data_IF_838951868376
#
_entry.id   IF_838951868376
#
_cell.length_a   1.000
_cell.length_b   1.000
_cell.length_c   1.000
_cell.angle_alpha   90.00
_cell.angle_beta   90.00
_cell.angle_gamma   90.00
#
_symmetry.space_group_name_H-M   'P 1'
#
loop_
_entity.id
_entity.type
_entity.pdbx_description
1 polymer ?
#
# COMPACT_ATOMS: atom_id res chain seq x y z
N UNK A 1 5.63 8.53 -20.40
CA UNK A 1 5.15 8.87 -18.88
C UNK A 1 5.24 7.94 -17.84
N UNK A 2 4.57 6.40 -18.29
CA UNK A 2 4.61 5.45 -18.05
C UNK A 2 5.71 4.58 -17.38
N UNK A 3 6.58 4.85 -18.41
CA UNK A 3 8.43 3.76 -17.66
C UNK A 3 8.49 4.31 -16.39
N UNK A 4 8.66 5.78 -16.50
CA UNK A 4 9.32 6.69 -15.62
C UNK A 4 8.35 6.32 -13.78
N UNK A 5 7.26 6.43 -13.95
CA UNK A 5 6.22 6.40 -12.61
C UNK A 5 6.40 4.80 -12.39
N UNK A 6 6.53 3.53 -13.57
CA UNK A 6 7.26 2.43 -12.37
C UNK A 6 8.57 2.38 -12.25
N UNK A 7 9.31 3.27 -12.56
CA UNK A 7 10.94 2.43 -12.17
C UNK A 7 10.70 3.93 -10.49
N UNK A 8 10.32 4.86 -10.69
CA UNK A 8 9.86 5.67 -9.34
C UNK A 8 9.39 4.40 -7.99
N UNK A 9 8.42 3.72 -9.08
CA UNK A 9 7.33 3.03 -7.75
C UNK A 9 7.95 1.64 -7.42
N UNK A 10 8.88 1.43 -7.99
CA UNK A 10 10.03 0.34 -7.90
C UNK A 10 11.18 0.57 -6.70
N UNK A 11 11.66 1.62 -6.87
CA UNK A 11 12.54 2.53 -6.03
C UNK A 11 11.69 2.60 -4.49
N UNK A 12 11.05 3.12 -4.19
CA UNK A 12 10.13 3.27 -3.55
C UNK A 12 9.44 2.00 -3.00
N UNK A 13 9.34 0.62 -3.88
CA UNK A 13 8.81 -0.84 -3.04
C UNK A 13 10.12 -1.55 -2.34
N UNK A 14 11.76 -1.26 -2.88
CA UNK A 14 12.11 -1.97 -2.76
C UNK A 14 13.15 -2.12 -0.88
N UNK A 15 13.06 -0.67 -0.25
CA UNK A 15 13.48 -0.70 1.23
C UNK A 15 11.88 -1.85 1.98
N UNK A 16 10.26 -1.41 1.40
CA UNK A 16 9.59 -1.93 2.34
C UNK A 16 9.52 -3.56 1.85
N UNK A 17 9.91 -4.06 0.98
CA UNK A 17 9.86 -5.07 0.53
C UNK A 17 10.78 -6.01 1.24
N UNK A 18 11.99 -5.25 1.22
CA UNK A 18 13.13 -5.65 1.89
C UNK A 18 12.92 -5.88 3.83
N UNK A 19 11.84 -5.01 4.34
CA UNK A 19 11.41 -4.63 5.59
C UNK A 19 10.54 -6.05 5.95
N UNK A 20 9.16 -6.04 4.98
CA UNK A 20 8.19 -7.21 4.61
C UNK A 20 9.23 -8.70 5.28
N UNK A 21 9.95 -8.62 4.19
CA UNK A 21 10.79 -10.06 4.14
C UNK A 21 11.73 -10.37 5.35
N UNK A 22 12.36 -9.53 5.75
CA UNK A 22 12.90 -9.55 7.18
C UNK A 22 11.88 -9.89 7.87
N UNK A 23 10.62 -9.66 8.05
CA UNK A 23 9.73 -9.93 9.38
C UNK A 23 9.51 -11.13 9.39
N UNK A 24 8.93 -11.40 7.28
CA UNK A 24 8.65 -13.14 7.27
C UNK A 24 9.53 -14.28 7.27
N UNK A 25 10.57 -13.99 7.27
CA UNK A 25 11.98 -14.68 7.60
C UNK A 25 12.07 -14.93 9.30
N UNK A 26 11.27 -13.90 10.04
CA UNK A 26 10.93 -14.03 11.36
C UNK A 26 10.00 -14.80 12.02
N UNK A 27 9.07 -14.64 11.43
CA UNK A 27 7.63 -15.24 11.94
C UNK A 27 7.15 -16.34 11.36
N UNK A 28 7.73 -16.66 10.31
CA UNK A 28 7.48 -17.98 9.27
C UNK A 28 6.14 -17.81 7.87
N UNK A 29 5.14 -16.62 8.82
CA UNK A 29 4.12 -16.38 8.36
C UNK A 29 4.01 -15.65 7.51
N UNK A 30 3.12 -14.70 6.16
CA UNK A 30 3.29 -14.29 5.29
C UNK A 30 2.42 -12.60 5.69
N UNK A 31 0.83 -13.26 6.56
CA UNK A 31 0.06 -12.84 7.15
C UNK A 31 0.91 -11.79 8.54
N UNK A 32 1.13 -12.49 9.77
CA UNK A 32 2.54 -12.28 10.75
C UNK A 32 3.29 -10.79 10.34
N UNK A 33 3.85 -10.90 9.02
CA UNK A 33 5.03 -10.29 8.38
C UNK A 33 4.32 -9.04 7.88
N UNK A 34 3.16 -8.66 7.44
CA UNK A 34 1.88 -8.01 6.93
C UNK A 34 1.64 -7.00 8.82
N UNK A 35 1.12 -7.50 9.50
CA UNK A 35 0.88 -7.05 10.43
C UNK A 35 1.91 -6.48 11.68
N UNK A 36 3.45 -6.77 11.56
CA UNK A 36 4.27 -6.13 12.29
C UNK A 36 4.41 -5.35 11.34
N UNK A 37 5.06 -5.23 9.81
CA UNK A 37 5.26 -4.49 9.22
C UNK A 37 4.57 -2.69 9.16
N UNK A 38 3.17 -3.28 9.97
CA UNK A 38 1.64 -2.08 9.65
C UNK A 38 2.22 -1.40 11.23
N UNK A 39 2.18 -2.68 12.21
CA UNK A 39 2.79 -1.65 13.39
C UNK A 39 3.87 -1.15 13.36
N UNK A 40 5.19 -1.51 12.74
CA UNK A 40 6.07 -0.47 12.52
C UNK A 40 5.96 0.59 11.68
N UNK A 41 5.43 0.54 10.62
CA UNK A 41 4.33 2.16 9.78
C UNK A 41 3.88 3.31 10.56
N UNK A 42 3.18 2.27 11.52
CA UNK A 42 2.56 3.27 12.24
C UNK A 42 3.15 3.75 13.38
N UNK A 43 4.27 3.32 13.82
CA UNK A 43 5.17 3.83 15.06
C UNK A 43 6.40 5.34 14.21
N UNK A 44 6.52 4.68 13.51
CA UNK A 44 7.19 5.89 12.40
C UNK A 44 6.71 6.84 11.96
N UNK A 45 5.09 6.94 11.70
CA UNK A 45 4.12 7.75 10.99
C UNK A 45 3.44 8.24 12.26
N UNK A 46 3.19 8.07 13.28
CA UNK A 46 2.73 8.41 14.62
C UNK A 46 3.27 9.84 14.72
N UNK A 47 4.43 10.69 14.92
CA UNK A 47 4.96 11.76 15.34
C UNK A 47 4.63 12.79 14.11
N UNK A 48 4.20 12.80 12.77
CA UNK A 48 3.78 13.32 11.95
C UNK A 48 2.14 13.26 12.23
N UNK A 49 1.65 12.16 12.22
CA UNK A 49 0.21 12.16 12.35
C UNK A 49 0.01 13.17 13.41
N UNK A 50 0.67 13.41 14.33
CA UNK A 50 0.76 14.03 15.52
C UNK A 50 0.20 15.71 15.34
N UNK A 51 1.72 15.61 14.90
CA UNK A 51 1.86 17.17 13.96
C UNK A 51 0.57 17.80 13.26
N UNK A 52 0.17 16.86 12.29
CA UNK A 52 -0.96 16.84 11.60
C UNK A 52 -2.00 17.34 11.79
N UNK A 53 -2.34 16.83 13.13
CA UNK A 53 -3.71 17.12 14.39
C UNK A 53 -3.42 18.08 15.19
N UNK A 54 -2.18 18.52 15.52
CA UNK A 54 -2.13 19.64 16.04
C UNK A 54 -2.30 21.15 15.21
N UNK A 55 -1.68 20.78 13.89
CA UNK A 55 -2.28 22.02 12.77
C UNK A 55 -3.86 22.09 12.83
N UNK A 56 -4.36 20.79 12.73
CA UNK A 56 -5.53 20.93 12.56
C UNK A 56 -6.56 21.63 13.52
N UNK A 57 -5.92 21.25 14.89
CA UNK A 57 -6.23 21.73 16.56
C UNK A 57 -6.42 23.37 16.58
N UNK A 58 -5.31 23.99 15.86
CA UNK A 58 -4.60 25.02 15.76
C UNK A 58 -5.99 25.89 15.04
N UNK A 59 -6.44 25.62 13.51
CA UNK A 59 -7.11 25.67 12.73
C UNK A 59 -8.46 26.13 13.07
N UNK A 60 -9.13 24.95 13.99
CA UNK A 60 -10.09 24.76 14.51
C UNK A 60 -10.65 26.19 15.63
N UNK A 61 -9.13 26.51 16.43
CA UNK A 61 -9.43 27.09 17.18
C UNK A 61 -9.66 28.83 16.86
N UNK A 62 -9.27 29.15 14.76
CA UNK A 62 -9.35 30.37 14.24
C UNK A 62 -10.97 30.46 13.68
N UNK A 63 -11.16 29.10 13.74
CA UNK A 63 -12.54 28.77 12.94
C UNK A 63 -13.99 30.13 13.27
N UNK A 64 -14.01 30.74 14.25
CA UNK A 64 -14.60 32.13 14.61
C UNK A 64 -14.27 33.40 13.72
N UNK A 65 -13.18 33.08 13.53
CA UNK A 65 -12.49 34.40 12.89
C UNK A 65 -12.23 34.65 11.22
N UNK A 66 -12.60 32.92 10.96
CA UNK A 66 -12.54 32.43 9.85
C UNK A 66 -14.06 33.23 9.13
N UNK A 67 -15.20 32.46 10.15
CA UNK A 67 -16.18 32.57 9.51
C UNK A 67 -16.99 34.20 9.86
N UNK A 68 -16.41 35.01 10.52
CA UNK A 68 -16.27 36.67 10.77
C UNK A 68 -16.05 37.45 9.64
N UNK A 69 -14.95 37.17 9.09
CA UNK A 69 -14.07 37.21 7.91
C UNK A 69 -15.04 36.93 6.40
N UNK A 70 -15.50 35.72 6.55
CA UNK A 70 -16.31 34.93 5.67
C UNK A 70 -18.02 35.98 5.65
N UNK A 71 -18.15 36.33 6.28
CA UNK A 71 -19.51 36.79 6.67
C UNK A 71 -19.71 38.58 6.60
N UNK A 72 -18.08 39.20 6.64
CA UNK A 72 -18.33 40.69 6.88
C UNK A 72 -17.74 40.96 4.81
N UNK A 73 -17.09 40.03 4.31
CA UNK A 73 -16.51 39.87 3.00
C UNK A 73 -17.56 38.80 1.83
N UNK A 74 -18.86 38.48 2.14
CA UNK A 74 -19.40 37.59 1.59
C UNK A 74 -19.63 38.07 -0.25
N UNK A 75 -19.99 39.15 -0.19
CA UNK A 75 -19.95 40.38 -1.24
C UNK A 75 -18.79 40.52 -2.40
N UNK A 76 -17.09 39.75 -1.60
CA UNK A 76 -16.16 40.35 -2.57
C UNK A 76 -15.37 38.90 -1.67
N UNK A 77 -15.69 38.05 -3.09
CA UNK A 77 -14.24 37.27 -2.69
C UNK A 77 -12.75 37.66 -2.51
N UNK A 78 -12.51 38.45 -3.38
CA UNK A 78 -11.19 38.60 -3.71
C UNK A 78 -10.19 39.40 -2.48
N UNK A 79 -11.41 39.96 -1.90
CA UNK A 79 -11.08 40.60 -0.17
C UNK A 79 -11.05 39.50 0.60
N UNK A 80 -12.22 38.69 0.47
CA UNK A 80 -12.37 37.60 1.63
C UNK A 80 -11.08 36.79 1.71
N UNK A 81 -10.63 36.46 0.52
CA UNK A 81 -9.26 35.74 -0.01
C UNK A 81 -8.08 36.39 0.73
N UNK A 82 -7.72 37.51 0.22
CA UNK A 82 -6.70 38.64 1.10
C UNK A 82 -6.62 38.19 2.74
N UNK A 83 -7.92 38.28 3.13
CA UNK A 83 -8.06 39.04 4.43
C UNK A 83 -7.76 37.44 5.24
N UNK A 84 -7.98 36.37 4.03
CA UNK A 84 -7.55 35.16 5.09
C UNK A 84 -6.74 34.76 5.23
N UNK A 85 -5.66 34.79 4.07
CA UNK A 85 -4.53 34.88 3.86
C UNK A 85 -3.80 35.47 4.86
N UNK A 86 -4.13 36.89 4.97
CA UNK A 86 -3.51 37.67 6.04
C UNK A 86 -3.68 37.07 7.47
N UNK A 87 -4.80 35.94 7.87
CA UNK A 87 -5.11 35.38 9.22
C UNK A 87 -4.22 34.49 9.28
N UNK A 88 -4.49 33.53 8.20
CA UNK A 88 -3.27 32.33 8.28
C UNK A 88 -1.71 32.83 8.82
N UNK A 89 -1.30 34.03 7.76
CA UNK A 89 0.23 34.48 8.03
C UNK A 89 0.42 35.30 9.01
N UNK A 90 -0.78 35.87 10.13
CA UNK A 90 -0.45 36.39 11.13
C UNK A 90 -0.36 35.11 12.32
N UNK A 91 -1.11 34.28 12.50
CA UNK A 91 -0.89 33.23 13.46
C UNK A 91 0.21 32.37 13.00
N UNK A 92 0.51 32.69 11.77
CA UNK A 92 1.68 31.42 11.30
C UNK A 92 1.40 30.15 11.26
N UNK A 93 0.06 30.08 11.11
CA UNK A 93 -0.42 28.90 10.66
C UNK A 93 -0.58 28.24 9.18
N UNK A 94 0.14 27.63 8.68
CA UNK A 94 -0.29 26.67 7.21
C UNK A 94 -0.95 26.09 6.85
N UNK A 95 -2.76 26.43 5.98
CA UNK A 95 -3.62 25.18 6.20
C UNK A 95 -3.17 23.88 5.33
N UNK A 96 -1.86 24.34 4.13
CA UNK A 96 -1.32 23.51 3.70
C UNK A 96 -0.46 22.39 4.25
N UNK A 97 0.18 22.66 5.02
CA UNK A 97 0.57 21.72 6.19
C UNK A 97 0.22 20.69 6.88
N UNK A 98 -0.89 20.90 7.41
CA UNK A 98 -1.64 19.85 7.74
C UNK A 98 -2.70 19.40 6.81
N UNK A 99 -3.40 19.31 5.95
CA UNK A 99 -3.24 18.63 5.06
C UNK A 99 -1.94 17.48 4.21
N UNK A 100 -0.84 18.35 3.98
CA UNK A 100 0.42 17.22 3.55
C UNK A 100 1.10 16.24 4.66
N UNK A 101 0.68 16.26 5.54
CA UNK A 101 1.26 15.21 6.75
C UNK A 101 0.22 14.14 6.56
N UNK A 102 -1.19 14.39 6.50
CA UNK A 102 -2.46 13.23 6.20
C UNK A 102 -2.04 12.64 4.64
N UNK A 103 -1.25 13.32 3.74
CA UNK A 103 -1.26 11.98 2.91
C UNK A 103 0.12 11.59 2.58
N UNK A 104 1.03 12.03 3.69
CA UNK A 104 2.20 10.94 3.80
C UNK A 104 1.57 9.38 3.91
N UNK A 105 0.88 8.91 4.73
CA UNK A 105 0.53 7.39 4.32
C UNK A 105 0.14 6.75 2.93
N UNK A 106 -0.43 7.36 2.01
CA UNK A 106 -0.50 7.46 0.65
C UNK A 106 0.77 6.38 -0.05
N UNK A 107 1.40 6.97 -0.05
CA UNK A 107 2.65 6.48 -0.81
C UNK A 107 3.26 5.14 -0.26
N UNK A 108 2.73 4.81 1.04
CA UNK A 108 3.32 4.04 2.15
C UNK A 108 2.54 2.42 1.23
N UNK A 109 0.89 3.42 1.40
CA UNK A 109 -0.16 2.16 1.03
C UNK A 109 -0.04 2.15 0.05
N UNK A 110 0.13 2.55 -1.28
CA UNK A 110 0.37 2.02 -2.54
C UNK A 110 1.55 1.46 -3.09
N UNK A 111 2.45 1.45 -1.81
CA UNK A 111 3.92 0.66 -2.30
C UNK A 111 3.43 -0.61 -1.43
N UNK A 112 3.04 -0.98 -0.12
CA UNK A 112 2.45 -2.19 0.17
C UNK A 112 1.71 -2.76 -0.82
N UNK A 113 0.41 -1.85 -1.36
CA UNK A 113 -0.30 -2.71 -1.59
C UNK A 113 0.36 -3.31 -3.69
N UNK A 114 1.32 -2.54 -3.43
CA UNK A 114 2.32 -3.32 -5.06
C UNK A 114 2.86 -4.70 -4.92
N UNK A 115 3.22 -4.39 -3.63
CA UNK A 115 4.41 -5.83 -2.55
C UNK A 115 3.42 -6.68 -2.49
N UNK A 116 2.05 -6.29 -2.00
CA UNK A 116 1.18 -7.32 -2.57
C UNK A 116 0.91 -8.31 -3.51
N UNK A 117 0.16 -7.05 -4.46
CA UNK A 117 -0.01 -7.87 -5.49
C UNK A 117 1.35 -7.83 -6.77
N UNK A 118 2.16 -8.23 -6.27
CA UNK A 118 3.36 -8.67 -7.16
C UNK A 118 4.24 -9.07 -6.06
N UNK A 119 3.89 -10.82 -5.93
CA UNK A 119 4.47 -11.23 -4.58
C UNK A 119 5.99 -11.53 -5.03
N UNK A 120 6.14 -12.37 -6.53
CA UNK A 120 7.46 -12.77 -7.44
C UNK A 120 8.43 -11.71 -7.53
N UNK A 121 7.59 -10.63 -8.21
CA UNK A 121 8.81 -9.14 -8.80
C UNK A 121 9.16 -8.68 -7.50
N UNK A 122 8.20 -8.44 -6.45
CA UNK A 122 8.45 -7.11 -5.45
C UNK A 122 8.70 -7.77 -3.99
N UNK A 123 7.86 -8.55 -3.67
CA UNK A 123 8.26 -9.56 -2.40
C UNK A 123 9.67 -9.83 -2.27
N UNK A 124 10.03 -10.77 -3.43
CA UNK A 124 10.89 -11.62 -3.49
C UNK A 124 11.75 -11.19 -4.58
N UNK A 125 11.51 -10.34 -4.87
CA UNK A 125 12.92 -9.39 -5.95
C UNK A 125 12.98 -10.20 -6.91
N UNK A 126 12.35 -10.81 -7.71
CA UNK A 126 12.90 -11.75 -8.66
C UNK A 126 13.02 -10.72 -9.88
N UNK A 127 14.06 -11.35 -10.71
CA UNK A 127 13.98 -10.40 -12.24
C UNK A 127 12.83 -11.14 -13.43
N UNK A 128 12.57 -10.25 -13.92
CA UNK A 128 11.21 -10.27 -15.44
C UNK A 128 11.45 -11.42 -15.46
N UNK A 129 13.05 -11.78 -16.32
CA UNK A 129 12.93 -13.23 -16.60
C UNK A 129 13.11 -14.57 -16.38
N UNK A 130 13.27 -14.18 -14.87
CA UNK A 130 13.12 -15.12 -13.55
C UNK A 130 11.50 -15.63 -13.52
N UNK A 131 10.76 -14.63 -13.61
CA UNK A 131 9.18 -14.56 -13.34
C UNK A 131 9.01 -15.42 -14.66
N UNK A 132 9.54 -14.77 -15.86
CA UNK A 132 8.91 -15.63 -17.32
C UNK A 132 9.30 -16.99 -17.33
N UNK A 133 10.25 -17.78 -16.72
CA UNK A 133 10.83 -19.13 -16.48
C UNK A 133 10.04 -19.64 -15.77
N UNK A 134 9.87 -19.12 -14.50
CA UNK A 134 8.64 -20.17 -13.55
C UNK A 134 7.30 -19.77 -14.25
N UNK A 135 6.89 -18.84 -14.85
CA UNK A 135 5.86 -18.96 -15.05
C UNK A 135 5.71 -19.98 -16.43
N UNK A 136 6.46 -20.25 -17.14
CA UNK A 136 6.35 -21.00 -18.35
C UNK A 136 6.59 -22.75 -17.76
N UNK A 137 8.03 -23.09 -16.79
CA UNK A 137 7.57 -23.83 -15.47
C UNK A 137 5.96 -24.23 -15.19
N UNK A 138 5.56 -23.71 -14.43
CA UNK A 138 4.27 -23.41 -14.21
C UNK A 138 2.98 -23.79 -14.83
N UNK A 139 3.04 -23.12 -16.06
CA UNK A 139 2.17 -23.53 -17.35
C UNK A 139 2.73 -25.00 -17.94
N UNK A 140 3.69 -25.70 -17.71
CA UNK A 140 3.78 -26.98 -18.26
C UNK A 140 3.60 -27.99 -17.11
N UNK A 141 3.30 -27.19 -15.91
CA UNK A 141 2.79 -28.35 -14.69
C UNK A 141 1.45 -27.88 -14.55
N UNK A 142 0.53 -27.79 -15.19
CA UNK A 142 -1.01 -27.13 -15.62
C UNK A 142 -1.68 -25.74 -14.99
N UNK A 143 -0.88 -25.17 -14.82
CA UNK A 143 -0.82 -23.87 -14.66
C UNK A 143 -1.55 -22.76 -15.47
N UNK A 144 -3.21 -22.49 -15.27
CA UNK A 144 -3.67 -21.38 -16.25
C UNK A 144 -3.67 -19.94 -15.96
N UNK A 145 -3.26 -19.47 -16.54
CA UNK A 145 -3.12 -18.17 -16.11
C UNK A 145 -4.61 -17.56 -16.72
N UNK A 146 -5.07 -17.49 -17.59
CA UNK A 146 -6.19 -17.15 -17.86
C UNK A 146 -7.56 -17.15 -16.84
N UNK A 147 -7.27 -18.28 -16.08
CA UNK A 147 -8.26 -18.43 -14.77
C UNK A 147 -7.83 -16.82 -13.68
N UNK A 148 -6.98 -16.31 -14.01
CA UNK A 148 -6.86 -15.40 -12.82
C UNK A 148 -6.92 -14.08 -13.73
N UNK A 149 -7.27 -12.99 -12.37
CA UNK A 149 -7.91 -11.87 -12.73
C UNK A 149 -6.84 -11.05 -12.96
N UNK A 150 -7.25 -10.56 -14.26
CA UNK A 150 -5.89 -9.75 -14.46
C UNK A 150 -5.44 -8.55 -13.76
N UNK A 151 -3.99 -8.69 -13.58
CA UNK A 151 -3.72 -7.56 -12.82
C UNK A 151 -3.22 -8.01 -10.69
N UNK A 152 -3.48 -9.95 -11.22
CA UNK A 152 -2.77 -10.51 -9.92
C UNK A 152 -2.45 -11.77 -10.35
N UNK A 153 -2.07 -11.93 -11.34
CA UNK A 153 -1.29 -12.52 -12.19
C UNK A 153 -0.36 -13.48 -11.35
N UNK A 154 0.50 -12.58 -10.83
CA UNK A 154 1.21 -13.22 -9.82
C UNK A 154 1.13 -13.61 -8.69
N UNK A 155 -0.13 -13.40 -8.01
CA UNK A 155 -0.67 -13.71 -6.91
C UNK A 155 -1.26 -15.22 -7.05
N UNK A 156 -2.18 -15.59 -8.04
CA UNK A 156 -2.27 -16.85 -8.46
C UNK A 156 -0.93 -17.65 -8.93
N UNK A 157 0.05 -17.22 -9.68
CA UNK A 157 1.19 -18.21 -9.63
C UNK A 157 1.94 -18.48 -8.32
N UNK A 158 2.13 -17.40 -7.59
CA UNK A 158 2.41 -17.56 -6.47
C UNK A 158 1.76 -18.61 -5.01
N UNK A 159 0.51 -18.96 -5.37
CA UNK A 159 0.17 -19.84 -4.67
C UNK A 159 -0.03 -21.44 -5.92
N UNK A 160 -0.30 -21.17 -6.66
CA UNK A 160 0.51 -22.30 -7.88
C UNK A 160 1.66 -23.00 -6.96
N UNK A 161 2.83 -21.82 -7.08
CA UNK A 161 4.17 -22.37 -6.42
C UNK A 161 4.17 -23.01 -4.69
N UNK A 162 3.60 -22.66 -4.17
CA UNK A 162 3.49 -22.77 -2.82
C UNK A 162 2.63 -24.33 -2.45
N UNK A 163 1.71 -24.70 -3.42
CA UNK A 163 1.02 -25.47 -3.82
C UNK A 163 1.89 -26.53 -3.91
N UNK A 164 3.02 -26.28 -5.17
CA UNK A 164 3.51 -27.38 -5.73
C UNK A 164 5.27 -27.29 -5.67
N UNK A 165 5.24 -26.67 -4.33
CA UNK A 165 6.75 -26.05 -4.30
C UNK A 165 7.77 -27.01 -4.23
N UNK A 166 7.84 -28.42 -4.31
CA UNK A 166 8.49 -29.41 -4.44
C UNK A 166 8.95 -29.29 -5.45
N UNK A 167 8.45 -28.90 -6.65
CA UNK A 167 9.08 -28.93 -8.08
C UNK A 167 9.50 -27.29 -9.24
N UNK A 168 9.49 -26.29 -7.57
CA UNK A 168 10.29 -25.08 -8.22
C UNK A 168 11.69 -25.08 -7.49
N UNK A 169 11.45 -25.85 -5.74
CA UNK A 169 12.26 -25.70 -4.91
C UNK A 169 13.89 -26.30 -5.55
N UNK A 170 14.84 -25.33 -5.82
CA UNK A 170 16.21 -25.58 -5.96
C UNK A 170 16.65 -25.25 -7.45
N UNK A 171 15.11 -24.67 -8.35
CA UNK A 171 15.51 -24.41 -9.48
C UNK A 171 15.81 -23.01 -9.76
N UNK A 172 15.12 -22.19 -8.87
CA UNK A 172 15.16 -20.60 -9.40
C UNK A 172 16.16 -20.22 -7.28
N UNK A 173 16.83 -19.34 -7.73
CA UNK A 173 17.59 -18.50 -6.63
C UNK A 173 16.86 -17.71 -6.20
N UNK A 174 16.44 -17.37 -5.28
CA UNK A 174 15.51 -16.58 -4.48
C UNK A 174 14.07 -16.80 -4.09
N UNK A 175 13.40 -17.87 -4.66
CA UNK A 175 11.99 -18.67 -4.53
C UNK A 175 12.25 -18.84 -3.19
N UNK A 176 10.55 -18.52 -2.66
CA UNK A 176 10.08 -18.36 -1.34
C UNK A 176 9.20 -19.02 -1.53
N UNK A 177 9.06 -20.08 -0.08
CA UNK A 177 7.85 -20.87 -0.12
C UNK A 177 7.26 -20.37 1.47
N UNK A 178 6.01 -19.58 0.48
CA UNK A 178 5.25 -18.20 1.25
C UNK A 178 4.06 -19.02 1.27
N UNK A 179 3.55 -19.08 3.10
CA UNK A 179 2.44 -19.30 3.77
C UNK A 179 1.52 -18.09 3.30
N UNK A 180 0.65 -18.35 2.40
CA UNK A 180 -0.47 -17.44 2.41
C UNK A 180 -1.18 -17.73 3.24
N UNK A 181 -1.62 -18.47 4.10
CA UNK A 181 -2.86 -18.64 5.21
C UNK A 181 -2.53 -18.13 6.69
N UNK A 182 -3.29 -17.25 6.70
CA UNK A 182 -3.40 -16.46 8.20
C UNK A 182 -4.71 -16.14 9.04
N UNK A 183 -4.72 -17.27 10.20
CA UNK A 183 -5.77 -16.98 10.89
C UNK A 183 -6.87 -18.22 10.53
N UNK A 184 -6.72 -19.24 9.84
CA UNK A 184 -7.64 -19.87 8.53
C UNK A 184 -7.89 -18.85 7.27
N UNK A 185 -7.38 -17.82 6.81
CA UNK A 185 -7.84 -17.25 6.04
C UNK A 185 -6.77 -17.65 4.82
N UNK A 186 -7.06 -17.54 3.75
CA UNK A 186 -6.10 -17.86 2.18
C UNK A 186 -6.03 -16.16 2.28
N UNK A 187 -4.98 -15.52 2.33
CA UNK A 187 -4.54 -14.54 1.45
C UNK A 187 -4.69 -14.28 0.24
N UNK A 188 -4.38 -15.46 -0.50
CA UNK A 188 -4.56 -15.29 -2.29
C UNK A 188 -5.89 -15.31 -2.58
N UNK A 189 -6.93 -15.25 -1.80
CA UNK A 189 -8.24 -15.28 -2.18
C UNK A 189 -8.67 -13.73 -2.46
N UNK A 190 -9.15 -12.95 -3.57
CA UNK A 190 -10.14 -11.75 -3.63
C UNK A 190 -11.38 -12.18 -2.75
N UNK A 191 -11.36 -10.54 -1.62
CA UNK A 191 -12.52 -10.46 -1.09
C UNK A 191 -13.82 -10.92 -2.06
N UNK A 192 -13.65 -10.38 -3.22
CA UNK A 192 -15.11 -10.15 -4.13
C UNK A 192 -15.45 -11.67 -4.10
N UNK A 193 -14.40 -12.49 -4.17
CA UNK A 193 -14.99 -14.13 -4.55
C UNK A 193 -15.33 -14.82 -3.51
N UNK A 194 -14.56 -14.61 -2.04
CA UNK A 194 -15.36 -14.89 -1.03
C UNK A 194 -17.06 -14.48 -0.52
N UNK A 195 -17.50 -13.13 -0.83
CA UNK A 195 -18.72 -12.86 -1.23
C UNK A 195 -19.50 -13.33 -1.79
N UNK A 196 -19.03 -13.89 -3.10
CA UNK A 196 -20.41 -14.58 -4.23
C UNK A 196 -20.28 -15.48 -3.25
N UNK A 197 -19.19 -16.20 -3.06
CA UNK A 197 -19.73 -18.03 -2.18
C UNK A 197 -20.46 -17.82 -0.95
N UNK A 198 -20.55 -16.77 -0.54
CA UNK A 198 -21.47 -16.79 0.81
C UNK A 198 -22.44 -16.30 0.61
N UNK A 199 -22.96 -15.37 -0.64
CA UNK A 199 -24.64 -14.94 -1.48
C UNK A 199 -24.80 -15.81 -2.42
N UNK A 200 -24.25 -16.95 -2.84
CA UNK A 200 -24.73 -17.79 -4.20
C UNK A 200 -24.97 -19.37 -3.70
N UNK A 201 -24.73 -19.59 -1.60
CA UNK A 201 -24.93 -20.71 -1.22
C UNK A 201 -23.73 -21.94 -1.41
N UNK A 202 -22.98 -22.06 -2.03
CA UNK A 202 -22.00 -23.08 -2.28
C UNK A 202 -22.58 -23.99 -2.82
#
# INVERSE_FOLDING_TARGET
GHRRMSTIGYYICVPFAWVLRTFYELTGSYGWALVLFTIVVKLITLPFQMKSKKSMMRMNLFQPKVKEIQTKYANNPTRMNEEMQLLYTQEGVNPMSGCLWSFLPFPILIALYSIIRQPLSRFMMLSKDVVTEITTLATTLGYNAELVRKGYEEIGLAKFISDNFADFSGKFDGLLNVNYNFLGLDLTVMPGDVWKDFFTGG
#
